data_IF_526106346659
#
_entry.id   IF_526106346659
#
_cell.length_a   1.000
_cell.length_b   1.000
_cell.length_c   1.000
_cell.angle_alpha   90.00
_cell.angle_beta   90.00
_cell.angle_gamma   90.00
#
_symmetry.space_group_name_H-M   'P 1'
#
loop_
_entity.id
_entity.type
_entity.pdbx_description
1 polymer ?
#
# COMPACT_ATOMS: atom_id res chain seq x y z
N UNK A 1 -11.14 -13.64 -39.10
CA UNK A 1 -10.82 -12.45 -37.81
C UNK A 1 -9.65 -12.61 -37.41
N UNK A 2 -8.32 -11.88 -37.90
CA UNK A 2 -7.02 -12.36 -37.14
C UNK A 2 -7.37 -11.12 -35.30
N UNK A 3 -6.87 -12.04 -34.51
CA UNK A 3 -6.77 -11.66 -33.48
C UNK A 3 -5.48 -11.11 -33.78
N UNK A 4 -5.38 -9.68 -33.61
CA UNK A 4 -3.82 -9.47 -33.35
C UNK A 4 -3.90 -9.21 -31.98
N UNK A 5 -2.32 -10.59 -31.44
CA UNK A 5 -1.91 -10.51 -30.34
C UNK A 5 -0.96 -9.25 -30.57
N UNK A 6 -0.99 -7.82 -30.07
CA UNK A 6 -0.41 -7.52 -29.81
C UNK A 6 0.46 -7.14 -28.34
N UNK A 7 1.70 -7.76 -28.96
CA UNK A 7 2.74 -8.32 -27.94
C UNK A 7 2.83 -7.27 -27.35
N UNK A 8 2.17 -7.15 -25.67
CA UNK A 8 2.53 -6.46 -24.82
C UNK A 8 3.98 -6.32 -24.80
N UNK A 9 4.03 -4.88 -24.78
CA UNK A 9 5.33 -4.34 -24.10
C UNK A 9 5.54 -5.06 -22.96
N UNK A 10 7.01 -5.57 -22.50
CA UNK A 10 7.98 -6.25 -21.60
C UNK A 10 7.70 -5.21 -20.12
N UNK A 11 7.48 -3.76 -20.29
CA UNK A 11 7.77 -3.08 -19.41
C UNK A 11 6.07 -2.75 -18.90
N UNK A 12 4.89 -2.69 -19.70
CA UNK A 12 3.62 -3.02 -19.78
C UNK A 12 3.29 -4.15 -18.64
N UNK A 13 3.96 -5.68 -19.10
CA UNK A 13 3.49 -6.44 -18.44
C UNK A 13 3.98 -6.66 -16.96
N UNK A 14 5.54 -6.49 -17.01
CA UNK A 14 6.03 -6.03 -15.56
C UNK A 14 5.48 -5.32 -14.45
N UNK A 15 4.82 -3.91 -15.16
CA UNK A 15 3.78 -3.45 -14.51
C UNK A 15 2.43 -3.38 -14.05
N UNK A 16 1.80 -4.68 -15.08
CA UNK A 16 0.36 -5.38 -14.80
C UNK A 16 0.67 -6.53 -13.53
N UNK A 17 1.64 -7.19 -13.97
CA UNK A 17 2.13 -7.96 -13.10
C UNK A 17 2.67 -7.35 -11.63
N UNK A 18 2.76 -6.58 -11.56
CA UNK A 18 3.20 -5.76 -9.71
C UNK A 18 1.94 -5.50 -9.33
N UNK A 19 0.82 -4.84 -10.51
CA UNK A 19 -0.45 -4.48 -9.94
C UNK A 19 -1.18 -6.07 -9.38
N UNK A 20 -1.14 -6.91 -10.47
CA UNK A 20 -1.97 -8.11 -9.90
C UNK A 20 -1.75 -8.91 -8.44
N UNK A 21 -0.18 -8.24 -8.38
CA UNK A 21 0.39 -8.70 -6.81
C UNK A 21 -0.38 -8.54 -5.95
N UNK A 22 -0.34 -6.49 -5.90
CA UNK A 22 -0.77 -5.79 -5.03
C UNK A 22 -1.79 -6.07 -4.56
N UNK A 23 -3.05 -6.74 -5.71
CA UNK A 23 -4.26 -6.86 -5.53
C UNK A 23 -4.86 -8.16 -4.71
N UNK A 24 -3.46 -8.90 -4.70
CA UNK A 24 -3.25 -9.86 -3.20
C UNK A 24 -2.72 -9.51 -1.69
N UNK A 25 -3.44 -10.13 -1.17
CA UNK A 25 -3.18 -10.61 0.77
C UNK A 25 -2.61 -11.46 0.85
N UNK A 26 -2.64 -12.87 0.19
CA UNK A 26 -2.17 -14.01 0.11
C UNK A 26 -1.45 -14.80 -1.32
N UNK A 27 -0.67 -15.71 -1.04
CA UNK A 27 -0.20 -15.91 -2.42
C UNK A 27 -1.27 -16.65 -3.53
N UNK A 28 -0.51 -16.43 -4.77
CA UNK A 28 -1.07 -16.69 -5.78
C UNK A 28 -0.51 -17.66 -6.66
N UNK A 29 -1.31 -18.13 -6.88
CA UNK A 29 -0.35 -19.41 -7.93
C UNK A 29 -0.49 -18.85 -9.51
N UNK A 30 0.63 -19.22 -9.47
CA UNK A 30 1.24 -19.02 -10.76
C UNK A 30 0.88 -19.38 -12.39
N UNK A 31 0.09 -20.67 -12.61
CA UNK A 31 -1.23 -20.56 -13.40
C UNK A 31 -2.05 -19.97 -13.24
N UNK A 32 -2.72 -19.08 -11.91
CA UNK A 32 -3.83 -18.25 -12.73
C UNK A 32 -2.99 -16.64 -12.92
N UNK A 33 -1.84 -16.10 -12.55
CA UNK A 33 -0.76 -15.18 -13.17
C UNK A 33 -0.35 -15.38 -14.51
N UNK A 34 -0.16 -16.53 -15.27
CA UNK A 34 0.03 -16.73 -16.45
C UNK A 34 -1.16 -16.56 -17.65
N UNK A 35 -2.55 -16.97 -16.87
CA UNK A 35 -3.64 -16.70 -17.48
C UNK A 35 -3.79 -15.53 -17.49
N UNK A 36 -4.08 -14.77 -16.65
CA UNK A 36 -4.09 -13.24 -16.43
C UNK A 36 -3.63 -12.64 -17.39
N UNK A 37 -2.37 -12.58 -17.41
CA UNK A 37 -0.91 -12.11 -18.14
C UNK A 37 -1.11 -12.45 -19.57
N UNK A 38 -1.49 -13.65 -19.67
CA UNK A 38 -1.48 -14.09 -21.16
C UNK A 38 -0.24 -14.46 -21.61
N UNK A 39 0.67 -14.94 -20.74
CA UNK A 39 1.73 -15.06 -20.93
C UNK A 39 2.11 -16.90 -20.58
N UNK A 40 3.62 -17.37 -20.86
CA UNK A 40 4.00 -19.09 -20.75
C UNK A 40 4.52 -18.76 -19.02
N UNK A 41 4.52 -19.70 -18.11
CA UNK A 41 4.94 -20.07 -16.81
C UNK A 41 6.59 -19.46 -17.21
N UNK A 42 7.72 -20.09 -18.02
CA UNK A 42 8.71 -19.09 -18.21
C UNK A 42 8.80 -18.01 -18.20
N UNK A 43 7.87 -16.72 -19.19
CA UNK A 43 7.89 -15.99 -19.12
C UNK A 43 7.35 -15.27 -17.22
N UNK A 44 6.75 -15.47 -16.67
CA UNK A 44 6.53 -15.19 -16.01
C UNK A 44 7.50 -15.24 -14.35
N UNK A 45 8.40 -16.82 -14.42
CA UNK A 45 9.47 -16.74 -13.72
C UNK A 45 10.86 -15.39 -13.83
N UNK A 46 11.19 -15.23 -15.30
CA UNK A 46 11.90 -14.46 -15.90
C UNK A 46 11.12 -13.00 -15.31
N UNK A 47 10.22 -12.77 -15.51
CA UNK A 47 9.24 -11.53 -15.35
C UNK A 47 9.59 -10.97 -13.49
N UNK A 48 9.02 -12.17 -12.59
CA UNK A 48 9.20 -12.20 -11.19
C UNK A 48 10.66 -11.82 -11.14
N UNK A 49 11.45 -12.50 -11.36
CA UNK A 49 13.51 -12.19 -11.07
C UNK A 49 13.72 -10.75 -11.81
N UNK A 50 12.78 -9.96 -12.92
CA UNK A 50 12.93 -8.97 -12.88
C UNK A 50 12.79 -8.05 -11.64
N UNK A 51 11.35 -8.22 -11.47
CA UNK A 51 10.84 -7.18 -10.58
C UNK A 51 11.76 -7.90 -9.00
N UNK A 52 12.10 -8.66 -8.94
CA UNK A 52 13.25 -8.63 -7.77
C UNK A 52 14.24 -8.46 -7.90
N UNK A 53 14.88 -8.52 -8.81
CA UNK A 53 16.47 -7.34 -8.93
C UNK A 53 15.95 -5.83 -9.31
N UNK A 54 15.04 -5.16 -9.53
CA UNK A 54 14.70 -4.81 -9.67
C UNK A 54 14.04 -3.69 -8.03
N UNK A 55 14.01 -4.91 -7.06
CA UNK A 55 14.25 -4.46 -5.40
C UNK A 55 12.58 -4.99 -5.19
N UNK A 56 11.35 -4.84 -5.82
CA UNK A 56 10.30 -5.81 -5.33
C UNK A 56 10.50 -7.28 -4.73
N UNK A 57 10.06 -6.77 -3.24
CA UNK A 57 9.63 -7.80 -2.38
C UNK A 57 8.67 -8.99 -2.55
N UNK A 58 8.72 -9.67 -3.42
CA UNK A 58 8.25 -10.90 -4.26
C UNK A 58 9.06 -12.16 -3.67
N UNK A 59 8.06 -12.41 -2.50
CA UNK A 59 8.13 -13.98 -2.12
C UNK A 59 7.24 -15.05 -3.13
N UNK A 60 7.57 -16.31 -2.88
CA UNK A 60 6.98 -17.61 -4.14
C UNK A 60 7.61 -18.68 -4.19
N UNK A 61 7.48 -19.87 -4.34
CA UNK A 61 7.97 -20.70 -5.17
C UNK A 61 6.86 -21.63 -5.49
N UNK A 62 7.51 -22.43 -6.98
CA UNK A 62 6.21 -22.85 -7.95
C UNK A 62 5.41 -24.02 -7.05
N UNK A 63 4.42 -23.83 -6.92
CA UNK A 63 3.18 -24.72 -6.31
C UNK A 63 2.89 -24.49 -4.56
N UNK A 64 3.54 -23.38 -4.47
CA UNK A 64 2.90 -22.47 -2.83
C UNK A 64 2.12 -21.21 -3.64
N UNK A 65 3.03 -20.32 -4.22
CA UNK A 65 2.40 -19.36 -5.13
C UNK A 65 3.26 -18.64 -4.82
N UNK A 66 2.84 -16.89 -5.37
CA UNK A 66 3.71 -15.85 -4.83
C UNK A 66 2.88 -14.66 -4.19
N UNK A 67 3.61 -14.20 -3.39
CA UNK A 67 3.10 -12.50 -2.74
C UNK A 67 3.90 -11.68 -3.02
N UNK A 68 3.42 -10.52 -3.05
CA UNK A 68 4.13 -8.80 -3.14
C UNK A 68 4.17 -9.28 -1.23
N UNK A 69 5.63 -8.62 -0.52
CA UNK A 69 5.59 -8.32 0.27
C UNK A 69 4.27 -7.55 0.78
N UNK A 70 3.63 -6.99 1.92
CA UNK A 70 2.97 -5.88 2.19
C UNK A 70 3.57 -5.49 2.56
N UNK A 71 4.04 -3.69 1.13
CA UNK A 71 4.98 -2.68 1.35
C UNK A 71 3.32 -1.98 1.90
N UNK A 72 4.12 -1.37 2.95
CA UNK A 72 3.42 -0.16 4.09
C UNK A 72 2.18 0.75 2.33
N UNK A 73 1.81 0.27 1.97
CA UNK A 73 1.14 1.21 1.05
C UNK A 73 -0.45 1.08 1.38
N UNK A 74 -1.06 2.23 1.28
CA UNK A 74 -2.24 2.03 1.84
C UNK A 74 -3.42 2.22 0.20
N UNK A 75 -4.21 1.22 0.15
CA UNK A 75 -4.78 1.82 -1.18
C UNK A 75 -5.98 2.12 -1.41
N UNK A 76 -6.17 3.36 -2.21
CA UNK A 76 -7.09 4.12 -2.27
C UNK A 76 -8.44 3.85 -1.09
N UNK A 77 -8.69 4.88 -0.22
CA UNK A 77 -9.57 4.27 1.30
C UNK A 77 -10.94 5.77 1.21
N UNK A 78 -12.23 5.38 1.29
CA UNK A 78 -12.67 6.54 1.46
C UNK A 78 -12.97 6.36 2.73
N UNK A 79 -12.83 7.38 3.37
CA UNK A 79 -13.09 7.98 4.96
C UNK A 79 -14.93 8.99 4.94
N UNK A 80 -15.45 8.24 5.98
CA UNK A 80 -16.38 9.27 6.81
C UNK A 80 -15.62 10.43 7.33
N UNK A 81 -15.98 11.55 7.66
CA UNK A 81 -16.13 12.64 8.20
C UNK A 81 -15.14 12.61 9.86
N UNK A 82 -16.42 11.38 10.18
CA UNK A 82 -15.93 10.94 11.45
C UNK A 82 -14.95 10.52 11.56
N UNK A 83 -14.36 9.44 11.15
CA UNK A 83 -13.18 7.94 10.27
C UNK A 83 -12.00 8.98 10.39
N UNK A 84 -11.58 10.43 9.67
CA UNK A 84 -11.20 10.99 9.14
C UNK A 84 -10.31 12.20 10.75
N UNK A 85 -11.49 12.74 11.09
CA UNK A 85 -11.40 13.27 12.94
C UNK A 85 -10.54 12.70 13.41
N UNK A 86 -11.04 11.41 13.50
CA UNK A 86 -10.72 10.40 14.67
C UNK A 86 -9.34 9.76 14.15
N UNK A 87 -8.82 9.69 13.14
CA UNK A 87 -7.65 9.80 12.59
C UNK A 87 -6.70 10.44 12.93
N UNK A 88 -6.70 11.63 12.70
CA UNK A 88 -6.41 12.84 12.74
C UNK A 88 -6.08 13.31 14.25
N UNK A 89 -6.51 13.06 15.33
CA UNK A 89 -6.74 13.10 16.97
C UNK A 89 -5.63 12.13 17.38
N UNK A 90 -6.21 10.81 16.86
CA UNK A 90 -5.25 10.63 17.15
C UNK A 90 -3.99 10.26 17.23
N UNK A 91 -3.78 10.26 15.65
CA UNK A 91 -2.10 10.65 15.07
C UNK A 91 -1.37 11.91 15.57
N UNK A 92 -1.61 12.99 16.27
CA UNK A 92 -1.44 14.10 17.25
C UNK A 92 -1.49 13.44 18.50
N UNK A 93 -2.28 12.90 18.99
CA UNK A 93 -2.02 12.21 20.42
C UNK A 93 -0.58 11.36 20.35
N UNK A 94 -0.23 10.85 19.52
CA UNK A 94 1.11 9.64 19.51
C UNK A 94 1.84 11.24 19.31
N UNK A 95 1.85 12.03 18.19
CA UNK A 95 2.93 12.86 17.82
C UNK A 95 3.61 13.96 19.37
N UNK A 96 2.71 14.07 20.52
CA UNK A 96 3.44 14.19 21.25
C UNK A 96 3.57 13.85 22.42
N UNK A 97 3.05 12.50 22.63
CA UNK A 97 2.94 11.24 23.91
C UNK A 97 3.56 10.15 23.44
N UNK A 98 3.94 10.07 22.10
CA UNK A 98 4.64 8.73 21.42
C UNK A 98 5.83 9.16 22.00
N UNK A 99 7.41 7.79 22.04
CA UNK A 99 8.35 7.73 21.74
C UNK A 99 8.95 8.55 20.45
N UNK A 100 10.40 8.74 20.43
CA UNK A 100 10.65 9.28 19.61
C UNK A 100 10.70 8.45 18.62
N UNK A 101 10.46 7.77 17.54
CA UNK A 101 10.27 7.21 16.66
C UNK A 101 8.92 7.17 16.07
N UNK A 102 8.14 7.18 16.83
CA UNK A 102 6.85 6.98 16.93
C UNK A 102 6.52 8.44 16.76
N UNK A 103 6.37 9.56 17.11
CA UNK A 103 6.16 10.94 17.41
C UNK A 103 6.65 11.33 16.17
N UNK A 104 7.86 11.04 15.30
CA UNK A 104 8.51 11.44 14.38
C UNK A 104 7.56 10.77 13.32
N UNK A 105 7.31 9.28 13.17
CA UNK A 105 6.14 8.67 12.11
C UNK A 105 4.62 9.55 12.43
N UNK A 106 4.31 9.30 13.37
CA UNK A 106 3.04 10.52 13.53
C UNK A 106 2.88 11.97 12.71
N UNK A 107 4.02 12.93 12.62
CA UNK A 107 4.10 14.00 12.38
C UNK A 107 4.30 13.75 10.59
N UNK A 108 4.97 12.86 10.54
CA UNK A 108 4.89 12.77 9.12
C UNK A 108 3.50 11.98 8.29
N UNK A 109 2.99 10.93 8.82
CA UNK A 109 1.47 10.73 8.52
C UNK A 109 0.70 11.95 8.73
N UNK A 110 0.84 13.00 9.95
CA UNK A 110 -0.08 14.13 9.84
C UNK A 110 -0.10 14.85 8.43
N UNK A 111 1.16 15.42 8.25
CA UNK A 111 1.60 15.80 6.62
C UNK A 111 0.85 15.49 5.71
N UNK A 112 1.53 13.83 5.16
CA UNK A 112 0.93 13.20 4.23
C UNK A 112 -1.23 12.99 4.03
N UNK A 113 -1.12 12.98 5.55
CA UNK A 113 -2.92 13.23 5.35
C UNK A 113 -3.68 14.49 5.29
N UNK A 114 -2.84 15.53 5.74
CA UNK A 114 -3.32 16.94 5.54
C UNK A 114 -2.98 17.45 3.99
N UNK A 115 -2.44 17.02 3.11
CA UNK A 115 -2.17 17.44 1.91
C UNK A 115 -2.77 16.90 0.75
N UNK A 116 -3.75 16.05 1.15
CA UNK A 116 -5.13 15.18 0.79
C UNK A 116 -6.32 15.41 0.70
N UNK A 117 -6.37 16.24 1.89
CA UNK A 117 -7.57 16.80 2.38
C UNK A 117 -7.85 18.62 1.90
N UNK A 118 -9.36 18.34 1.37
CA UNK A 118 -9.66 19.41 1.27
C UNK A 118 -9.39 21.26 1.89
N UNK A 119 -9.07 21.75 0.91
CA UNK A 119 -8.27 23.29 2.08
C UNK A 119 -9.11 23.82 2.92
N UNK A 120 -10.58 23.81 3.16
CA UNK A 120 -11.29 24.24 3.56
C UNK A 120 -11.37 23.38 5.18
N UNK A 121 -10.80 22.50 5.07
CA UNK A 121 -10.73 21.75 6.54
C UNK A 121 -10.14 22.25 8.03
N UNK A 122 -10.35 23.26 8.78
CA UNK A 122 -9.55 23.54 9.96
C UNK A 122 -9.15 22.14 9.71
N UNK A 123 -7.86 21.89 10.63
CA UNK A 123 -7.14 20.67 11.06
C UNK A 123 -7.73 21.24 12.52
N UNK A 124 -8.06 20.52 13.13
CA UNK A 124 -9.23 20.60 14.50
C UNK A 124 -8.05 21.17 15.53
N UNK A 125 -8.36 22.25 15.60
CA UNK A 125 -7.57 22.68 16.60
C UNK A 125 -8.32 22.18 18.00
N UNK A 126 -7.65 21.47 18.40
CA UNK A 126 -8.04 20.29 19.35
C UNK A 126 -7.27 21.05 20.61
N UNK A 127 -8.38 21.58 21.74
CA UNK A 127 -8.07 22.01 22.59
C UNK A 127 -7.04 20.78 23.27
N UNK A 128 -5.65 21.39 23.96
CA UNK A 128 -4.52 20.68 24.62
C UNK A 128 -5.72 19.89 25.64
N UNK A 129 -5.53 18.46 25.99
CA UNK A 129 -6.28 17.92 26.73
C UNK A 129 -5.86 18.35 27.65
N UNK A 130 -5.89 19.58 27.99
CA UNK A 130 -5.49 19.82 29.69
C UNK A 130 -5.92 19.09 31.31
N UNK A 131 -4.92 18.51 31.40
CA UNK A 131 -4.99 17.57 32.57
C UNK A 131 -6.66 17.16 33.40
N UNK A 132 -6.27 15.79 32.55
CA UNK A 132 -7.16 14.95 33.65
C UNK A 132 -6.25 13.67 33.72
N UNK A 133 -5.16 13.60 33.86
CA UNK A 133 -4.57 12.90 34.56
C UNK A 133 -4.22 13.36 36.12
N UNK A 134 -4.58 13.68 36.95
CA UNK A 134 -4.25 13.47 38.19
C UNK A 134 -5.75 12.89 38.68
N UNK A 135 -5.34 11.75 39.80
CA UNK A 135 -6.34 10.66 40.51
C UNK A 135 -6.38 9.35 39.71
N UNK A 136 -5.38 9.06 39.41
CA UNK A 136 -5.78 7.35 40.49
C UNK A 136 -4.23 7.12 40.84
#
# INVERSE_FOLDING_TARGET
>A
MAVVILAMNRTERLLNLLKILRSYRYPVNGERLVERLDVSIRTLYRDIATLQAMGAEIRGEAGIGYILKPTFFLPPLMFTKTEIESLLLGTQWVSQFGDAPLSKGARDALNKISDVLPANRPIVKLRPMSRQVHNI
#
